data_IF_948651452884
#
_entry.id   IF_948651452884
#
_cell.length_a   1.000
_cell.length_b   1.000
_cell.length_c   1.000
_cell.angle_alpha   90.00
_cell.angle_beta   90.00
_cell.angle_gamma   90.00
#
_symmetry.space_group_name_H-M   'P 1'
#
loop_
_entity.id
_entity.type
_entity.pdbx_description
1 polymer ?
#
# COMPACT_ATOMS: atom_id res chain seq x y z
N UNK A 1 6.04 -31.03 -9.51
CA UNK A 1 4.54 -30.21 -9.06
C UNK A 1 5.58 -29.22 -8.57
N UNK A 2 5.58 -27.92 -8.55
CA UNK A 2 5.59 -26.66 -8.02
C UNK A 2 4.30 -26.79 -7.18
N UNK A 3 4.49 -26.45 -5.74
CA UNK A 3 3.57 -26.11 -5.15
C UNK A 3 2.95 -24.78 -5.26
N UNK A 4 1.91 -25.15 -5.28
CA UNK A 4 1.10 -23.54 -5.39
C UNK A 4 1.08 -22.51 -4.27
N UNK A 5 2.24 -21.90 -4.15
CA UNK A 5 2.37 -21.23 -2.64
C UNK A 5 1.31 -19.81 -2.87
N UNK A 6 0.83 -19.82 -1.75
CA UNK A 6 -0.27 -18.77 -1.79
C UNK A 6 0.50 -17.65 -1.25
N UNK A 7 0.15 -16.79 -1.10
CA UNK A 7 0.93 -15.42 -0.57
C UNK A 7 -0.24 -14.25 -0.37
N UNK A 8 -0.75 -13.67 0.35
CA UNK A 8 -2.32 -13.16 0.94
C UNK A 8 -1.97 -12.30 2.37
N UNK A 9 -2.51 -11.15 1.79
CA UNK A 9 -3.02 -9.56 2.92
C UNK A 9 -4.29 -10.33 3.75
N UNK A 10 -4.55 -10.58 5.07
CA UNK A 10 -5.72 -10.83 5.43
C UNK A 10 -6.20 -9.86 6.49
N UNK A 11 -5.71 -8.64 7.12
CA UNK A 11 -5.81 -7.87 7.95
C UNK A 11 -4.73 -6.72 8.17
N UNK A 12 -5.42 -5.52 8.28
CA UNK A 12 -4.25 -4.68 9.06
C UNK A 12 -4.69 -3.54 9.70
N UNK A 13 -4.46 -3.71 11.07
CA UNK A 13 -5.21 -2.69 12.38
C UNK A 13 -3.73 -1.82 12.88
N UNK A 14 -4.10 -0.70 12.38
CA UNK A 14 -3.38 0.59 12.97
C UNK A 14 -3.67 1.59 13.84
N UNK A 15 -3.18 1.93 14.96
CA UNK A 15 -4.01 2.88 15.98
C UNK A 15 -2.88 4.09 16.48
N UNK A 16 -3.29 5.27 16.67
CA UNK A 16 -2.40 6.11 17.23
C UNK A 16 -1.16 6.61 16.17
N UNK A 17 -1.61 6.97 14.41
CA UNK A 17 -0.58 7.30 13.68
C UNK A 17 -1.19 8.77 12.83
N UNK A 18 -0.98 9.66 13.15
CA UNK A 18 -0.85 11.43 12.00
C UNK A 18 -2.29 11.30 12.69
N UNK A 19 -3.24 10.95 11.96
CA UNK A 19 -4.89 11.53 12.00
C UNK A 19 -5.66 9.95 12.74
N UNK A 20 -4.69 8.95 12.81
CA UNK A 20 -5.74 8.16 13.06
C UNK A 20 -4.94 7.68 14.23
N UNK A 21 -6.45 7.92 15.39
CA UNK A 21 -6.51 7.92 16.66
C UNK A 21 -6.98 6.73 17.40
N UNK A 22 -8.13 6.20 17.15
CA UNK A 22 -8.70 5.23 17.48
C UNK A 22 -8.16 4.13 16.10
N UNK A 23 -8.19 2.48 16.76
CA UNK A 23 -7.71 1.11 16.15
C UNK A 23 -8.73 1.53 14.67
N UNK A 24 -7.94 1.57 13.50
CA UNK A 24 -8.57 1.51 12.16
C UNK A 24 -8.22 -0.05 11.83
N UNK A 25 -9.40 -0.89 11.37
CA UNK A 25 -8.99 -1.94 10.65
C UNK A 25 -9.42 -2.22 9.53
N UNK A 26 -8.73 -2.81 8.76
CA UNK A 26 -8.82 -3.22 7.16
C UNK A 26 -8.89 -4.50 6.91
N UNK A 27 -9.62 -5.25 6.76
CA UNK A 27 -9.95 -6.41 6.54
C UNK A 27 -10.31 -7.05 4.91
N UNK A 28 -9.36 -7.92 4.48
CA UNK A 28 -9.29 -8.42 3.09
C UNK A 28 -9.99 -9.88 3.20
N UNK A 29 -10.50 -10.65 4.32
CA UNK A 29 -11.39 -11.55 4.62
C UNK A 29 -12.66 -10.66 4.29
N UNK A 30 -13.33 -11.90 2.83
CA UNK A 30 -14.60 -11.69 2.60
C UNK A 30 -15.67 -11.93 3.46
N UNK A 31 -16.68 -10.58 3.88
CA UNK A 31 -17.77 -10.97 4.37
C UNK A 31 -18.75 -12.03 3.77
N UNK A 32 -19.42 -12.93 4.82
CA UNK A 32 -20.38 -13.82 4.10
C UNK A 32 -22.03 -12.90 3.80
N UNK A 33 -21.51 -13.10 2.25
CA UNK A 33 -22.68 -12.04 1.53
C UNK A 33 -23.14 -13.28 0.45
N UNK A 34 -24.48 -13.40 0.15
CA UNK A 34 -25.16 -14.66 -0.80
C UNK A 34 -25.94 -13.99 -1.40
N UNK A 35 -25.84 -12.87 -2.53
CA UNK A 35 -26.25 -11.96 -2.97
C UNK A 35 -26.51 -12.73 -4.36
N UNK A 36 -27.37 -12.58 -5.35
CA UNK A 36 -26.87 -12.82 -6.63
C UNK A 36 -25.98 -12.19 -7.11
N UNK A 37 -25.78 -10.52 -6.72
CA UNK A 37 -24.79 -9.52 -7.39
C UNK A 37 -23.21 -10.60 -6.85
N UNK A 38 -23.04 -10.45 -5.48
CA UNK A 38 -21.96 -11.12 -4.91
C UNK A 38 -21.17 -12.43 -5.78
N UNK A 39 -22.39 -13.25 -6.33
CA UNK A 39 -22.15 -14.57 -7.10
C UNK A 39 -21.75 -14.19 -8.81
N UNK A 40 -21.99 -13.01 -8.85
CA UNK A 40 -21.56 -12.48 -10.34
C UNK A 40 -20.11 -11.95 -10.08
N UNK A 41 -20.02 -11.56 -9.24
CA UNK A 41 -18.81 -10.76 -8.48
C UNK A 41 -17.77 -12.07 -7.88
N UNK A 42 -17.54 -13.33 -8.56
CA UNK A 42 -16.72 -14.29 -7.95
C UNK A 42 -15.44 -13.76 -7.94
N UNK A 43 -15.13 -13.51 -9.29
CA UNK A 43 -13.37 -13.39 -9.76
C UNK A 43 -12.90 -11.71 -8.70
N UNK A 44 -13.73 -11.58 -8.04
CA UNK A 44 -12.86 -10.33 -6.85
C UNK A 44 -12.48 -11.26 -5.45
N UNK A 45 -12.80 -12.41 -5.64
CA UNK A 45 -12.19 -13.03 -4.47
C UNK A 45 -11.47 -14.57 -4.91
N UNK A 46 -10.58 -14.80 -4.13
CA UNK A 46 -9.61 -16.14 -4.29
C UNK A 46 -10.28 -17.01 -2.98
N UNK A 47 -9.78 -17.93 -3.03
CA UNK A 47 -10.04 -18.86 -1.86
C UNK A 47 -8.72 -19.56 -1.12
N UNK A 48 -8.56 -19.28 -0.12
CA UNK A 48 -7.28 -19.99 0.67
C UNK A 48 -8.25 -20.67 2.10
N UNK A 49 -7.58 -21.45 2.58
CA UNK A 49 -8.28 -22.63 3.66
C UNK A 49 -9.59 -22.93 3.69
N UNK A 50 -10.23 -22.80 2.90
CA UNK A 50 -12.02 -22.20 2.93
C UNK A 50 -12.39 -21.03 2.98
N UNK A 51 -11.64 -19.98 3.48
CA UNK A 51 -12.12 -18.55 3.47
C UNK A 51 -11.63 -17.99 2.19
N UNK A 52 -13.44 -17.13 1.66
CA UNK A 52 -12.88 -16.13 0.67
C UNK A 52 -12.33 -14.87 0.97
N UNK A 53 -10.92 -14.45 0.14
CA UNK A 53 -9.99 -13.47 0.40
C UNK A 53 -10.29 -12.42 -0.69
N UNK A 54 -10.34 -11.24 -0.19
CA UNK A 54 -10.70 -9.90 -1.25
C UNK A 54 -9.50 -10.10 -2.32
N UNK A 55 -9.53 -9.13 -3.18
CA UNK A 55 -8.42 -9.23 -4.60
C UNK A 55 -8.22 -7.53 -4.47
N UNK A 56 -9.51 -6.98 -3.81
CA UNK A 56 -9.21 -5.53 -3.63
C UNK A 56 -9.87 -5.02 -2.98
N UNK A 57 -9.32 -3.80 -2.24
CA UNK A 57 -10.10 -2.84 -1.44
C UNK A 57 -9.28 -1.64 -2.29
N UNK A 58 -10.89 -0.78 -1.51
CA UNK A 58 -11.08 0.21 -2.10
C UNK A 58 -11.19 1.46 -0.88
N UNK A 59 -10.27 2.52 -0.63
CA UNK A 59 -10.48 3.52 0.43
C UNK A 59 -10.95 5.14 -0.18
N UNK A 60 -12.09 5.10 0.14
CA UNK A 60 -12.83 6.45 -0.54
C UNK A 60 -13.16 7.42 0.14
N UNK A 61 -13.25 8.64 -0.26
CA UNK A 61 -13.18 9.88 0.84
C UNK A 61 -13.30 10.95 1.07
N UNK A 62 -13.26 11.88 1.14
CA UNK A 62 -12.84 13.73 0.69
C UNK A 62 -11.13 13.94 1.00
N UNK A 63 -10.67 15.24 0.39
CA UNK A 63 -9.76 15.39 0.82
C UNK A 63 -9.45 15.73 2.32
N UNK A 64 -8.32 15.43 2.52
CA UNK A 64 -7.89 15.39 4.32
C UNK A 64 -8.76 14.33 5.20
N UNK A 65 -9.76 13.80 4.76
CA UNK A 65 -10.30 12.59 5.18
C UNK A 65 -9.15 11.89 6.28
N UNK A 66 -8.09 11.80 5.71
CA UNK A 66 -6.65 10.89 6.13
C UNK A 66 -6.64 9.51 5.39
N UNK A 67 -6.94 9.43 4.53
CA UNK A 67 -6.60 8.51 3.41
C UNK A 67 -5.36 7.70 3.32
N UNK A 68 -4.29 8.76 3.02
CA UNK A 68 -2.83 9.12 2.17
C UNK A 68 -2.29 9.09 3.73
N UNK A 69 -2.71 9.19 4.89
CA UNK A 69 -2.36 9.06 6.47
C UNK A 69 -2.46 7.54 6.68
N UNK A 70 -3.48 6.39 6.52
CA UNK A 70 -3.52 5.06 6.26
C UNK A 70 -2.51 4.66 5.57
N UNK A 71 -2.79 5.21 4.26
CA UNK A 71 -1.70 4.64 3.43
C UNK A 71 0.40 4.77 4.05
N UNK A 72 0.63 6.30 4.33
CA UNK A 72 1.80 6.28 5.18
C UNK A 72 2.31 5.61 6.51
N UNK A 73 0.63 5.46 6.87
CA UNK A 73 0.80 4.58 8.48
C UNK A 73 1.78 3.06 7.90
N UNK A 74 1.11 2.51 7.19
CA UNK A 74 1.50 1.11 6.75
C UNK A 74 2.93 0.91 6.06
N UNK A 75 2.83 2.30 5.20
CA UNK A 75 4.30 2.19 4.69
C UNK A 75 5.34 2.69 5.58
N UNK A 76 5.07 3.31 6.86
CA UNK A 76 6.30 3.36 7.74
C UNK A 76 6.20 2.30 8.78
N UNK A 77 5.14 1.31 9.15
CA UNK A 77 5.33 0.19 9.41
C UNK A 77 5.88 -0.90 8.84
N UNK A 78 6.05 -1.06 7.60
CA UNK A 78 6.64 -1.85 6.89
C UNK A 78 7.97 -1.69 6.44
N UNK A 79 8.37 -0.24 6.43
CA UNK A 79 9.74 0.35 6.67
C UNK A 79 10.64 -0.20 7.90
N UNK A 80 9.58 -0.17 9.19
CA UNK A 80 10.17 -0.48 10.13
C UNK A 80 11.16 -2.01 10.65
N UNK A 81 9.88 -2.72 9.58
CA UNK A 81 10.61 -4.31 9.60
C UNK A 81 11.61 -4.16 8.58
N UNK A 82 11.77 -3.59 8.18
CA UNK A 82 12.30 -3.89 6.59
C UNK A 82 14.35 -3.21 7.12
N UNK A 83 14.15 -1.80 7.83
CA UNK A 83 14.94 -1.10 7.50
C UNK A 83 15.48 -1.26 9.25
N UNK A 84 14.56 -1.31 10.26
CA UNK A 84 14.87 -1.15 11.81
C UNK A 84 15.99 -1.81 12.29
N UNK A 85 16.88 -2.99 11.62
CA UNK A 85 17.95 -3.43 12.09
C UNK A 85 18.90 -2.50 11.77
N UNK A 86 19.11 -1.95 10.93
CA UNK A 86 20.22 -0.65 10.85
C UNK A 86 20.18 0.50 11.70
N UNK A 87 19.22 0.93 12.76
CA UNK A 87 19.23 1.71 13.74
C UNK A 87 19.90 1.69 14.32
N UNK A 88 20.40 3.41 15.13
CA UNK A 88 21.17 3.61 16.21
C UNK A 88 20.38 3.92 16.83
N UNK A 89 21.08 3.74 18.32
CA UNK A 89 20.51 4.16 19.53
C UNK A 89 20.40 5.76 19.52
N UNK A 90 19.04 6.13 19.80
CA UNK A 90 18.76 7.40 20.39
C UNK A 90 18.12 7.89 18.37
N UNK A 91 17.95 7.17 17.59
CA UNK A 91 16.95 7.66 16.72
C UNK A 91 15.53 8.28 16.80
N UNK A 92 14.58 8.76 16.02
CA UNK A 92 13.77 9.53 16.10
C UNK A 92 13.00 8.53 15.11
N UNK A 93 11.72 8.23 15.44
CA UNK A 93 11.05 7.30 14.27
C UNK A 93 10.60 8.47 13.47
N UNK A 94 10.54 8.20 11.99
CA UNK A 94 9.75 9.56 10.97
C UNK A 94 8.24 9.24 11.32
N UNK A 95 7.88 9.17 12.23
CA UNK A 95 6.02 9.67 11.79
C UNK A 95 5.27 10.20 13.40
N UNK A 96 4.42 10.29 13.17
CA UNK A 96 4.02 11.12 14.36
C UNK A 96 2.64 10.94 14.94
N UNK A 97 2.65 10.35 16.85
CA UNK A 97 1.27 10.07 17.23
C UNK A 97 -0.06 10.96 16.89
N UNK A 98 -1.28 10.56 16.89
CA UNK A 98 -2.01 11.37 16.98
C UNK A 98 -1.68 13.05 18.00
N UNK A 99 -2.24 13.92 18.12
CA UNK A 99 -1.56 14.88 18.30
C UNK A 99 -2.77 15.89 19.55
N UNK A 100 -4.10 15.36 19.70
CA UNK A 100 -4.72 16.07 20.36
C UNK A 100 -5.37 15.16 21.54
N UNK A 101 -5.73 15.76 22.69
CA UNK A 101 -6.04 14.94 23.84
C UNK A 101 -5.08 14.12 24.58
N UNK A 102 -4.04 14.10 24.17
CA UNK A 102 -2.76 13.26 25.04
C UNK A 102 -2.53 11.94 24.46
N UNK A 103 -2.88 12.22 23.04
CA UNK A 103 -2.49 10.92 22.39
C UNK A 103 -1.11 10.89 21.71
N UNK A 104 -0.37 12.02 21.97
CA UNK A 104 1.04 11.90 21.13
C UNK A 104 1.76 11.49 22.50
N UNK A 105 1.25 11.41 23.84
CA UNK A 105 2.28 10.66 24.63
C UNK A 105 1.51 9.26 24.69
N UNK A 106 0.62 8.24 23.78
CA UNK A 106 0.58 6.77 24.14
C UNK A 106 1.27 6.73 23.28
N UNK A 107 1.10 5.02 23.02
CA UNK A 107 1.85 3.93 21.84
C UNK A 107 1.08 3.75 20.77
N UNK A 108 1.90 4.10 19.53
CA UNK A 108 1.06 3.48 18.83
C UNK A 108 1.26 2.07 18.44
N UNK A 109 0.39 1.27 17.75
CA UNK A 109 0.28 -0.21 17.20
C UNK A 109 -0.24 -0.20 16.12
N UNK A 110 0.95 -1.53 15.24
CA UNK A 110 0.79 -1.92 14.26
C UNK A 110 0.09 -3.49 14.38
N UNK A 111 -0.68 -3.69 13.52
CA UNK A 111 -1.27 -5.58 13.46
C UNK A 111 -1.23 -5.50 12.17
N UNK A 112 -0.32 -6.89 11.55
CA UNK A 112 -0.83 -7.36 10.32
C UNK A 112 -1.07 -8.88 10.56
N UNK A 113 -2.10 -9.26 9.47
CA UNK A 113 -2.35 -10.76 9.46
C UNK A 113 -2.15 -11.21 7.95
N UNK A 114 -1.62 -12.15 7.65
CA UNK A 114 -0.93 -12.22 6.44
C UNK A 114 -1.08 -13.97 6.13
N UNK A 115 -0.83 -14.09 4.75
CA UNK A 115 -0.20 -15.71 4.35
C UNK A 115 0.96 -15.32 3.90
N UNK A 116 1.88 -16.16 4.27
CA UNK A 116 2.98 -16.65 3.27
C UNK A 116 3.78 -18.21 3.52
N UNK A 117 3.89 -17.87 2.19
CA UNK A 117 4.22 -19.66 1.73
C UNK A 117 2.92 -20.76 2.13
N UNK A 118 1.68 -20.26 2.45
CA UNK A 118 0.41 -21.26 2.56
C UNK A 118 0.57 -21.32 3.91
N UNK A 119 1.04 -20.41 4.87
CA UNK A 119 1.10 -20.09 6.21
C UNK A 119 0.77 -18.66 6.73
N UNK A 120 -0.43 -18.98 7.56
CA UNK A 120 -0.91 -17.72 8.01
C UNK A 120 0.09 -16.74 9.28
N UNK A 121 0.12 -16.13 9.53
CA UNK A 121 1.51 -15.35 10.42
C UNK A 121 -0.10 -14.35 10.97
N UNK A 122 0.02 -13.79 12.60
CA UNK A 122 0.53 -12.98 12.66
C UNK A 122 1.32 -11.79 13.01
N UNK A 123 0.97 -11.23 13.15
CA UNK A 123 2.60 -10.02 13.33
C UNK A 123 1.91 -8.89 13.84
N UNK A 124 2.77 -8.38 14.95
CA UNK A 124 2.07 -7.00 15.65
C UNK A 124 3.39 -6.06 16.62
N UNK A 125 3.24 -4.53 16.79
CA UNK A 125 4.39 -4.27 17.60
C UNK A 125 3.68 -2.68 17.96
N UNK A 126 4.40 -2.17 18.91
CA UNK A 126 4.09 -1.20 19.53
C UNK A 126 5.08 -0.13 19.88
N UNK A 127 5.14 0.95 19.57
CA UNK A 127 6.08 2.00 19.88
C UNK A 127 6.21 3.09 20.19
N UNK A 128 6.90 4.01 21.00
CA UNK A 128 6.84 5.35 20.92
C UNK A 128 7.70 5.99 19.66
N UNK A 129 7.82 7.16 20.12
CA UNK A 129 8.62 8.03 18.62
C UNK A 129 9.95 7.77 19.07
N UNK A 130 10.35 7.09 19.96
CA UNK A 130 11.74 6.52 20.21
C UNK A 130 12.20 4.82 20.41
N UNK A 131 11.40 4.45 20.89
CA UNK A 131 11.99 2.90 21.39
C UNK A 131 10.34 1.68 20.75
N UNK A 132 10.62 0.99 20.86
CA UNK A 132 9.61 -0.67 20.69
C UNK A 132 9.67 -1.27 21.65
N UNK A 133 7.86 -0.67 21.98
CA UNK A 133 7.47 -1.86 23.64
C UNK A 133 7.50 -2.84 23.62
N UNK A 134 6.70 -3.40 22.42
CA UNK A 134 5.80 -4.62 22.40
C UNK A 134 6.30 -5.00 21.13
N UNK A 135 6.53 -6.60 20.93
CA UNK A 135 6.51 -7.00 19.44
C UNK A 135 6.22 -8.87 19.86
N UNK A 136 5.21 -8.89 18.72
CA UNK A 136 4.95 -10.13 18.37
C UNK A 136 5.14 -11.22 17.16
N UNK A 137 5.47 -12.67 17.24
CA UNK A 137 4.79 -13.24 15.75
C UNK A 137 4.24 -14.08 16.22
N UNK A 138 3.28 -14.20 15.86
CA UNK A 138 2.73 -15.60 15.63
C UNK A 138 2.61 -16.18 14.34
N UNK A 139 1.94 -18.11 14.31
CA UNK A 139 1.42 -18.13 12.65
C UNK A 139 0.81 -20.03 13.19
N UNK A 140 -0.08 -19.85 11.90
CA UNK A 140 -0.55 -21.29 12.22
C UNK A 140 -0.34 -22.52 11.50
N UNK A 141 0.61 -23.03 12.06
CA UNK A 141 0.94 -24.43 11.46
C UNK A 141 -0.22 -25.62 12.07
N UNK A 142 -0.47 -25.63 10.66
CA UNK A 142 -1.84 -26.71 10.73
C UNK A 142 -3.30 -26.33 11.08
N UNK A 143 -3.69 -24.96 10.93
CA UNK A 143 -4.80 -24.15 11.85
C UNK A 143 -4.42 -23.93 13.43
N UNK A 144 -3.60 -23.93 13.71
CA UNK A 144 -3.56 -23.54 15.37
C UNK A 144 -2.45 -22.81 15.43
N UNK A 145 -2.73 -21.65 16.20
CA UNK A 145 -1.97 -20.52 16.83
C UNK A 145 -0.88 -20.85 17.47
N UNK A 146 0.62 -20.71 17.40
CA UNK A 146 1.53 -21.25 17.75
C UNK A 146 2.45 -19.33 17.80
N UNK A 147 3.08 -19.70 19.07
CA UNK A 147 4.17 -18.26 19.41
C UNK A 147 5.09 -18.67 18.31
N UNK A 148 5.64 -18.02 17.65
CA UNK A 148 7.17 -17.54 17.79
C UNK A 148 8.34 -17.18 18.26
N UNK A 149 7.42 -15.89 19.21
CA UNK A 149 8.24 -14.65 19.93
C UNK A 149 7.17 -13.79 19.99
N UNK A 150 7.66 -13.33 21.40
CA UNK A 150 6.54 -12.11 22.12
C UNK A 150 8.09 -11.37 22.73
N UNK A 151 8.18 -10.10 22.98
CA UNK A 151 9.18 -9.13 23.47
C UNK A 151 7.90 -8.05 24.08
N UNK A 152 8.80 -8.05 25.16
CA UNK A 152 8.06 -6.90 25.82
C UNK A 152 9.31 -5.82 26.61
N UNK A 153 9.29 -4.76 26.13
CA UNK A 153 10.54 -3.96 26.27
C UNK A 153 11.87 -4.79 26.25
N UNK A 154 12.73 -5.06 27.20
CA UNK A 154 13.94 -5.81 27.13
C UNK A 154 13.45 -7.51 27.54
N UNK A 155 12.20 -8.00 27.70
CA UNK A 155 12.15 -9.25 28.08
C UNK A 155 11.39 -10.43 26.81
N UNK A 156 11.47 -11.44 26.51
CA UNK A 156 11.40 -12.25 25.44
C UNK A 156 10.67 -13.29 25.91
N UNK A 157 9.86 -14.10 25.17
CA UNK A 157 9.16 -15.26 25.43
C UNK A 157 9.33 -15.90 23.91
N UNK A 158 9.75 -17.16 23.78
CA UNK A 158 10.02 -17.82 22.54
C UNK A 158 9.12 -19.04 22.60
N UNK A 159 8.84 -19.11 21.45
CA UNK A 159 7.96 -20.43 20.91
C UNK A 159 8.94 -21.54 20.84
N UNK A 160 8.59 -23.34 21.12
CA UNK A 160 9.40 -24.24 20.99
C UNK A 160 9.51 -24.34 19.63
N UNK A 161 9.12 -23.84 18.57
CA UNK A 161 9.75 -23.95 16.84
C UNK A 161 9.44 -22.40 16.66
N UNK A 162 10.32 -22.57 15.74
CA UNK A 162 10.41 -20.73 14.96
C UNK A 162 11.72 -20.29 14.68
N UNK A 163 12.42 -19.72 15.99
CA UNK A 163 13.84 -18.91 15.57
C UNK A 163 14.90 -20.04 15.91
N UNK A 164 15.85 -19.99 15.10
CA UNK A 164 17.16 -20.87 16.08
C UNK A 164 17.34 -20.20 17.01
N UNK A 165 18.32 -19.92 17.86
CA UNK A 165 19.16 -19.48 18.99
C UNK A 165 18.52 -18.36 19.09
N UNK A 166 17.08 -18.01 19.19
CA UNK A 166 16.51 -16.51 19.81
C UNK A 166 16.90 -15.98 20.23
N UNK A 167 18.01 -16.52 21.72
CA UNK A 167 18.47 -15.13 22.23
C UNK A 167 19.47 -14.57 22.11
N UNK A 168 20.06 -15.09 21.49
CA UNK A 168 21.52 -14.40 20.92
C UNK A 168 21.40 -13.50 20.22
N UNK A 169 19.71 -13.77 19.13
CA UNK A 169 19.68 -12.46 18.60
C UNK A 169 19.12 -11.23 19.81
N UNK A 170 18.42 -11.62 20.54
CA UNK A 170 17.13 -10.53 21.46
C UNK A 170 18.18 -10.10 22.34
N UNK A 171 19.58 -10.10 22.84
CA UNK A 171 20.36 -9.69 23.05
C UNK A 171 21.60 -8.74 22.29
N UNK A 172 21.18 -8.83 21.15
CA UNK A 172 22.20 -8.08 20.22
C UNK A 172 20.77 -6.98 19.74
N UNK A 173 19.33 -7.42 19.99
CA UNK A 173 18.69 -6.72 19.73
C UNK A 173 17.98 -5.15 20.47
N UNK A 174 18.40 -3.54 20.18
CA UNK A 174 18.24 -2.72 20.58
C UNK A 174 16.70 -2.44 20.52
N UNK A 175 16.76 -1.09 22.18
CA UNK A 175 14.78 -0.68 21.83
C UNK A 175 14.46 0.25 20.33
N UNK A 176 15.32 0.69 19.88
CA UNK A 176 15.02 1.37 18.74
C UNK A 176 15.05 0.25 17.08
N UNK A 177 15.41 -1.28 17.49
CA UNK A 177 14.86 -2.03 16.53
C UNK A 177 13.75 -3.22 16.57
N UNK A 178 13.31 -3.76 16.06
CA UNK A 178 12.07 -4.95 15.41
C UNK A 178 13.23 -6.25 15.73
N UNK A 179 12.43 -6.70 16.80
CA UNK A 179 13.70 -8.42 16.78
C UNK A 179 13.22 -9.28 15.47
N UNK A 180 12.30 -9.25 14.69
CA UNK A 180 12.15 -9.92 13.67
C UNK A 180 13.09 -9.08 12.29
N UNK A 181 13.19 -8.01 11.93
CA UNK A 181 14.40 -7.09 11.44
C UNK A 181 15.92 -7.83 11.60
N UNK A 182 15.61 -7.53 13.20
CA UNK A 182 17.42 -8.29 13.47
C UNK A 182 17.31 -9.54 13.08
N UNK A 183 16.76 -10.45 13.75
CA UNK A 183 16.41 -11.91 13.51
C UNK A 183 16.63 -12.28 11.83
N UNK A 184 15.78 -11.63 10.76
CA UNK A 184 15.90 -12.02 9.41
C UNK A 184 17.58 -11.46 9.03
N UNK A 185 18.04 -10.59 9.05
CA UNK A 185 19.87 -10.60 8.73
C UNK A 185 20.68 -11.38 9.61
N UNK A 186 20.15 -11.85 10.60
CA UNK A 186 21.12 -12.92 11.06
C UNK A 186 21.33 -14.21 10.43
N UNK A 187 20.29 -14.11 9.57
CA UNK A 187 19.31 -15.58 9.01
C UNK A 187 18.80 -16.85 9.34
N UNK A 188 18.27 -15.84 10.10
CA UNK A 188 17.02 -17.28 10.80
C UNK A 188 15.84 -17.21 10.20
N UNK A 189 15.65 -18.92 9.94
CA UNK A 189 14.56 -19.26 9.03
C UNK A 189 13.19 -18.39 8.78
N UNK A 190 12.59 -18.60 9.24
CA UNK A 190 11.05 -18.07 9.79
C UNK A 190 11.08 -16.76 9.83
N UNK A 191 12.03 -15.26 10.57
CA UNK A 191 12.30 -14.08 10.28
C UNK A 191 12.47 -13.99 8.92
N UNK A 192 13.24 -14.74 8.07
CA UNK A 192 13.65 -14.54 6.49
C UNK A 192 12.41 -14.59 5.66
N UNK A 193 11.91 -15.49 5.65
CA UNK A 193 10.10 -16.00 5.50
C UNK A 193 9.28 -14.53 5.70
N UNK A 194 9.24 -13.99 6.83
CA UNK A 194 8.76 -12.97 6.63
C UNK A 194 9.19 -11.65 6.04
N UNK A 195 10.17 -11.57 6.59
CA UNK A 195 10.94 -10.25 6.01
C UNK A 195 10.71 -10.21 4.94
N UNK A 196 11.08 -11.33 3.86
CA UNK A 196 10.79 -11.44 2.67
C UNK A 196 9.33 -11.38 2.22
N UNK A 197 8.63 -11.68 2.76
CA UNK A 197 7.41 -11.39 2.56
C UNK A 197 6.90 -9.31 2.12
N UNK A 198 7.59 -9.05 3.29
CA UNK A 198 7.72 -7.34 3.49
C UNK A 198 8.12 -7.15 2.17
N UNK A 199 9.35 -7.43 2.12
CA UNK A 199 10.54 -6.98 0.61
C UNK A 199 9.66 -7.27 -0.60
N UNK A 200 9.10 -8.39 -0.69
CA UNK A 200 8.87 -8.88 -2.02
C UNK A 200 7.54 -9.30 -2.71
N UNK A 201 6.78 -9.35 -1.84
CA UNK A 201 5.24 -9.61 -1.91
C UNK A 201 4.13 -8.89 -2.01
N UNK A 202 4.45 -7.77 -0.62
CA UNK A 202 3.60 -6.36 0.13
C UNK A 202 4.14 -5.36 -0.61
N UNK A 203 4.18 -5.10 -1.82
CA UNK A 203 4.48 -3.70 -2.60
C UNK A 203 4.11 -2.76 -2.43
N UNK A 204 5.40 -1.78 -1.88
CA UNK A 204 4.48 -0.11 -1.33
C UNK A 204 4.69 0.59 -2.36
N UNK A 205 3.83 1.17 -2.62
CA UNK A 205 3.66 2.55 -4.41
C UNK A 205 3.94 2.05 -5.08
N UNK A 206 4.03 3.26 -6.07
CA UNK A 206 5.05 3.16 -7.60
C UNK A 206 6.22 3.44 -7.73
N UNK A 207 6.79 2.74 -8.33
CA UNK A 207 8.07 2.81 -8.54
C UNK A 207 8.43 3.77 -9.72
N UNK A 208 9.60 4.58 -9.08
CA UNK A 208 10.14 5.23 -9.92
C UNK A 208 11.06 5.06 -11.16
N UNK A 209 10.28 5.63 -12.32
CA UNK A 209 11.06 5.08 -13.41
C UNK A 209 12.25 4.85 -13.98
N UNK A 210 13.33 5.12 -12.98
CA UNK A 210 14.92 5.11 -13.25
C UNK A 210 14.86 3.93 -11.87
N UNK A 211 14.59 2.96 -11.72
CA UNK A 211 14.87 2.01 -11.07
C UNK A 211 14.89 0.90 -12.12
N UNK A 212 16.37 0.16 -11.77
CA UNK A 212 16.96 -0.11 -12.85
C UNK A 212 15.86 -1.85 -12.89
N UNK A 213 15.35 -2.24 -12.02
CA UNK A 213 14.22 -3.32 -11.67
C UNK A 213 13.30 -3.02 -12.68
N UNK A 214 12.81 -2.15 -13.13
CA UNK A 214 11.85 -1.58 -14.51
C UNK A 214 12.21 -1.79 -15.71
N UNK A 215 13.54 -1.89 -16.11
CA UNK A 215 14.02 -2.11 -17.91
C UNK A 215 13.84 -3.54 -16.97
N UNK A 216 14.28 -4.05 -16.38
CA UNK A 216 14.12 -6.00 -16.29
C UNK A 216 12.75 -6.49 -16.67
N UNK A 217 11.74 -6.23 -15.63
CA UNK A 217 10.32 -6.26 -15.81
C UNK A 217 9.88 -5.55 -17.08
N UNK A 218 10.18 -4.53 -17.82
CA UNK A 218 9.75 -4.10 -18.97
C UNK A 218 9.97 -4.89 -20.29
N UNK A 219 11.17 -5.49 -20.21
CA UNK A 219 11.68 -6.41 -21.12
C UNK A 219 11.38 -7.71 -21.05
N UNK A 220 10.92 -8.24 -20.15
CA UNK A 220 10.27 -9.42 -19.89
C UNK A 220 8.54 -9.43 -20.29
N UNK A 221 7.90 -8.14 -19.87
CA UNK A 221 6.58 -7.80 -20.22
C UNK A 221 6.21 -6.96 -21.78
N UNK A 222 7.11 -6.64 -22.41
CA UNK A 222 7.12 -5.47 -23.23
C UNK A 222 6.02 -5.91 -23.76
N UNK A 223 5.56 -7.51 -24.64
CA UNK A 223 4.74 -7.56 -25.45
C UNK A 223 3.52 -7.45 -24.80
N UNK A 224 2.99 -7.93 -23.73
CA UNK A 224 1.82 -7.36 -22.57
C UNK A 224 1.16 -5.95 -22.55
N UNK A 225 1.97 -5.04 -21.74
CA UNK A 225 2.26 -4.39 -21.52
C UNK A 225 2.01 -2.87 -23.04
N UNK A 226 2.36 -3.51 -24.41
CA UNK A 226 1.97 -2.77 -25.48
C UNK A 226 0.39 -3.59 -25.49
N UNK A 227 0.18 -4.36 -25.20
CA UNK A 227 -0.93 -5.26 -25.61
C UNK A 227 -2.04 -4.80 -24.53
N UNK A 228 -1.43 -4.23 -23.23
CA UNK A 228 -2.52 -3.80 -22.49
C UNK A 228 -2.84 -2.15 -23.24
N UNK A 229 -1.73 -1.38 -23.27
CA UNK A 229 -1.83 0.14 -23.84
C UNK A 229 -2.49 0.06 -24.92
N UNK A 230 -2.67 -0.69 -25.65
CA UNK A 230 -3.90 -0.82 -27.17
C UNK A 230 -4.86 -1.26 -26.64
N UNK A 231 -5.39 -1.73 -25.72
CA UNK A 231 -6.81 -2.04 -24.78
C UNK A 231 -6.94 -0.34 -24.42
N UNK A 232 -6.01 0.15 -23.58
CA UNK A 232 -6.23 1.30 -23.13
C UNK A 232 -6.31 2.38 -23.92
N UNK A 233 -7.11 2.00 -25.57
CA UNK A 233 -6.80 2.89 -26.31
C UNK A 233 -5.75 3.99 -26.78
N UNK A 234 -4.74 3.35 -26.36
CA UNK A 234 -3.23 4.28 -26.35
C UNK A 234 -3.02 4.14 -27.81
N UNK A 235 -2.49 5.04 -28.81
CA UNK A 235 -1.68 5.49 -30.01
C UNK A 235 -0.50 4.89 -29.83
N UNK A 236 0.32 4.68 -28.84
CA UNK A 236 1.29 4.05 -28.62
C UNK A 236 1.71 2.92 -29.05
N UNK A 237 2.22 2.65 -30.39
CA UNK A 237 2.80 1.79 -31.18
C UNK A 237 4.17 0.96 -30.33
N UNK A 238 5.17 1.51 -30.39
CA UNK A 238 6.29 0.71 -29.55
C UNK A 238 6.82 1.61 -28.25
N UNK A 239 7.54 1.19 -27.45
CA UNK A 239 8.12 1.77 -26.65
C UNK A 239 9.80 0.91 -26.56
N UNK A 240 10.23 2.07 -26.28
CA UNK A 240 12.29 1.74 -26.16
C UNK A 240 12.86 2.16 -25.03
N UNK A 241 13.80 1.31 -24.49
CA UNK A 241 14.40 2.00 -23.23
C UNK A 241 16.22 2.29 -24.21
N UNK A 242 16.52 3.47 -23.62
CA UNK A 242 18.07 4.15 -24.41
C UNK A 242 18.31 4.26 -22.70
N UNK A 243 20.45 3.98 -22.97
CA UNK A 243 20.70 4.54 -22.06
C UNK A 243 21.70 5.47 -22.21
N UNK A 244 21.95 6.48 -21.22
CA UNK A 244 22.54 7.51 -21.56
C UNK A 244 23.72 8.08 -20.49
N UNK A 245 24.56 7.94 -20.53
CA UNK A 245 25.60 8.55 -19.59
C UNK A 245 25.52 10.04 -19.28
N UNK A 246 25.37 10.04 -17.68
CA UNK A 246 25.26 11.50 -17.39
C UNK A 246 25.89 11.72 -15.96
N UNK A 247 25.63 12.87 -15.45
CA UNK A 247 26.39 13.12 -14.33
C UNK A 247 25.52 13.65 -13.17
N UNK A 248 25.76 12.92 -11.61
CA UNK A 248 24.57 13.38 -10.91
C UNK A 248 25.63 13.58 -9.72
N UNK A 249 25.14 14.44 -8.49
CA UNK A 249 26.26 15.40 -7.56
C UNK A 249 25.67 14.42 -6.45
N UNK A 250 26.64 13.01 -6.69
CA UNK A 250 26.62 12.44 -5.08
C UNK A 250 27.38 13.14 -3.62
N UNK A 251 26.80 13.00 -3.11
CA UNK A 251 26.79 13.38 -1.44
C UNK A 251 28.63 12.65 -0.69
N UNK A 252 29.42 13.31 -1.13
CA UNK A 252 30.62 12.78 0.00
C UNK A 252 30.96 13.52 1.24
N UNK A 253 31.47 12.47 2.06
CA UNK A 253 31.57 13.00 3.32
C UNK A 253 33.00 13.82 3.51
N UNK A 254 32.55 15.27 3.95
CA UNK A 254 33.73 15.78 4.58
C UNK A 254 34.69 15.52 4.83
N UNK A 255 36.32 15.80 5.23
CA UNK A 255 36.67 15.12 5.87
C UNK A 255 37.11 15.30 7.18
N UNK A 256 36.28 16.66 7.61
CA UNK A 256 35.71 17.44 8.84
C UNK A 256 34.32 17.30 9.67
N UNK A 257 33.98 16.34 8.71
CA UNK A 257 32.60 15.83 9.29
C UNK A 257 31.64 16.93 9.78
N UNK A 258 31.69 18.45 9.47
CA UNK A 258 30.87 19.66 9.32
C UNK A 258 30.15 19.81 8.29
N UNK A 259 30.78 19.36 7.09
CA UNK A 259 29.58 19.75 5.57
C UNK A 259 29.78 17.93 4.49
N UNK A 260 28.16 18.52 4.12
CA UNK A 260 27.93 17.61 3.12
C UNK A 260 28.54 18.07 1.89
N UNK A 261 29.73 17.61 1.30
CA UNK A 261 30.20 17.88 -0.11
C UNK A 261 29.50 17.37 -1.05
N UNK A 262 29.36 17.68 -2.41
CA UNK A 262 28.58 17.05 -3.60
C UNK A 262 30.02 16.99 -4.70
N UNK A 263 30.06 15.69 -4.90
CA UNK A 263 31.21 15.33 -6.28
C UNK A 263 29.99 14.84 -7.88
N UNK A 264 30.42 15.33 -8.65
CA UNK A 264 29.38 14.89 -9.95
C UNK A 264 30.25 13.71 -10.29
N UNK A 265 29.25 12.90 -9.77
CA UNK A 265 30.07 11.24 -10.68
C UNK A 265 29.42 10.72 -11.38
N UNK A 266 29.96 10.37 -12.73
CA UNK A 266 29.31 9.44 -13.63
C UNK A 266 27.96 8.49 -13.50
N UNK A 267 27.01 8.66 -14.26
CA UNK A 267 25.55 7.87 -13.89
C UNK A 267 25.37 7.14 -15.34
N UNK A 268 24.36 5.91 -15.13
CA UNK A 268 24.03 5.67 -16.06
C UNK A 268 22.85 6.23 -16.17
N UNK A 269 22.01 7.01 -16.87
CA UNK A 269 20.50 7.88 -16.88
C UNK A 269 19.69 6.89 -18.00
N UNK A 270 18.63 5.79 -17.82
CA UNK A 270 17.28 5.07 -18.21
C UNK A 270 16.60 6.04 -18.96
N UNK A 271 16.27 6.15 -19.81
CA UNK A 271 15.00 6.50 -20.55
C UNK A 271 14.63 5.82 -21.28
N UNK A 272 13.06 5.97 -20.73
CA UNK A 272 11.75 5.51 -22.01
C UNK A 272 11.11 6.33 -23.04
N UNK A 273 11.28 5.95 -24.55
CA UNK A 273 11.09 6.84 -25.73
C UNK A 273 10.08 6.09 -26.40
N UNK A 274 8.67 6.38 -26.63
CA UNK A 274 7.79 6.44 -26.69
C UNK A 274 7.51 6.29 -28.50
N UNK A 275 6.68 5.60 -29.02
CA UNK A 275 6.84 5.72 -30.92
C UNK A 275 5.08 5.63 -30.89
N UNK A 276 4.73 6.81 -31.20
CA UNK A 276 3.07 6.57 -31.99
C UNK A 276 3.18 6.39 -33.21
N UNK A 277 1.55 5.63 -33.97
CA UNK A 277 1.06 5.30 -35.03
C UNK A 277 1.34 5.51 -35.57
N UNK A 278 0.58 6.73 -35.83
CA UNK A 278 0.90 7.95 -36.84
C UNK A 278 2.31 8.64 -37.28
N UNK A 279 3.33 8.08 -36.58
CA UNK A 279 4.98 8.31 -36.72
C UNK A 279 5.92 7.60 -36.63
N UNK A 280 5.93 6.45 -36.39
CA UNK A 280 6.60 5.29 -35.81
C UNK A 280 7.81 5.20 -35.62
N UNK A 281 8.24 6.30 -36.81
CA UNK A 281 9.75 6.64 -36.80
C UNK A 281 10.51 7.51 -35.88
N UNK A 282 9.48 8.29 -35.09
CA UNK A 282 10.08 9.37 -34.46
C UNK A 282 9.42 9.68 -32.67
N UNK A 283 10.64 9.31 -32.12
CA UNK A 283 10.96 8.91 -30.99
C UNK A 283 10.18 10.37 -30.05
N UNK A 284 9.34 10.25 -29.16
CA UNK A 284 9.12 11.23 -27.81
C UNK A 284 9.74 10.67 -26.76
N UNK A 285 10.20 11.55 -25.49
CA UNK A 285 10.68 11.28 -24.64
C UNK A 285 9.68 11.60 -23.39
N UNK A 286 9.58 10.07 -23.20
CA UNK A 286 8.68 9.81 -22.24
C UNK A 286 8.02 10.64 -21.21
N UNK A 287 9.42 11.13 -20.39
CA UNK A 287 8.83 11.70 -19.31
C UNK A 287 8.44 12.92 -19.60
N UNK A 288 9.47 13.91 -20.48
CA UNK A 288 8.92 14.86 -21.05
C UNK A 288 7.71 15.48 -21.84
N UNK A 289 7.35 14.71 -22.87
CA UNK A 289 6.55 14.43 -23.56
C UNK A 289 5.41 13.65 -23.87
N UNK A 290 5.48 12.93 -22.57
CA UNK A 290 3.83 12.10 -22.79
C UNK A 290 3.24 12.62 -22.28
N UNK A 291 1.62 12.09 -22.08
CA UNK A 291 0.86 13.03 -21.07
C UNK A 291 0.69 12.22 -19.50
N UNK A 292 0.51 13.09 -18.62
CA UNK A 292 0.40 12.55 -17.13
C UNK A 292 -0.49 11.30 -17.08
N UNK A 293 -1.37 11.07 -17.44
CA UNK A 293 -2.20 9.93 -18.07
C UNK A 293 -1.58 8.69 -18.52
N UNK A 294 -0.40 8.87 -19.24
CA UNK A 294 -0.25 7.73 -20.34
C UNK A 294 1.44 7.48 -19.54
N UNK A 295 1.79 7.99 -18.69
CA UNK A 295 3.03 8.27 -17.74
C UNK A 295 2.04 7.46 -16.61
N UNK A 296 1.21 7.70 -15.76
CA UNK A 296 0.52 6.75 -14.73
C UNK A 296 0.40 5.47 -14.97
N UNK A 297 -0.46 5.10 -16.57
CA UNK A 297 -0.83 3.84 -16.87
C UNK A 297 0.02 2.88 -16.68
N UNK A 298 1.16 3.03 -17.48
CA UNK A 298 2.32 2.50 -18.02
C UNK A 298 3.04 2.45 -16.60
N UNK A 299 3.08 3.04 -15.44
CA UNK A 299 4.06 2.54 -14.35
C UNK A 299 3.09 1.39 -13.48
N UNK A 300 1.58 2.04 -13.47
CA UNK A 300 1.03 0.99 -12.98
C UNK A 300 0.90 -0.38 -14.02
N UNK A 301 0.70 -0.67 -14.84
CA UNK A 301 0.43 -1.61 -15.58
C UNK A 301 2.01 -2.56 -15.60
N UNK A 302 3.24 -2.14 -15.46
CA UNK A 302 4.26 -2.49 -15.49
C UNK A 302 4.41 -3.07 -14.18
N UNK A 303 3.90 -2.68 -12.95
CA UNK A 303 4.70 -3.64 -11.25
C UNK A 303 2.97 -4.71 -11.21
N UNK A 304 1.77 -3.81 -12.24
CA UNK A 304 0.39 -4.73 -11.77
C UNK A 304 0.83 -6.21 -12.63
N UNK A 305 1.37 -6.15 -13.52
CA UNK A 305 1.87 -7.37 -14.30
C UNK A 305 2.76 -8.45 -13.70
N UNK A 306 3.85 -7.23 -12.63
CA UNK A 306 4.84 -8.00 -11.66
C UNK A 306 3.87 -9.09 -10.26
N UNK A 307 2.73 -8.31 -9.95
CA UNK A 307 1.87 -8.24 -9.03
C UNK A 307 1.09 -9.65 -9.60
N UNK A 308 0.41 -9.68 -10.65
CA UNK A 308 -0.63 -10.45 -11.17
C UNK A 308 0.20 -11.86 -11.31
N UNK A 309 1.18 -11.73 -11.89
CA UNK A 309 1.78 -13.00 -12.35
C UNK A 309 3.04 -13.52 -10.54
N UNK A 310 2.99 -13.05 -10.06
CA UNK A 310 3.49 -13.21 -8.77
C UNK A 310 3.43 -13.31 -7.60
N UNK A 311 1.64 -13.21 -7.96
CA UNK A 311 0.29 -13.58 -6.52
C UNK A 311 1.02 -12.59 -5.23
N UNK A 312 1.01 -11.09 -5.62
CA UNK A 312 1.72 -10.15 -4.57
C UNK A 312 0.79 -9.23 -4.56
N UNK A 313 0.92 -8.79 -3.19
CA UNK A 313 -0.08 -7.58 -2.53
C UNK A 313 0.47 -6.37 -3.07
N UNK A 314 -0.10 -5.73 -3.39
CA UNK A 314 -0.14 -3.45 -3.88
C UNK A 314 -0.39 -2.81 -3.61
N UNK A 315 0.11 -1.90 -2.84
CA UNK A 315 -0.74 -0.22 -2.36
C UNK A 315 -0.21 0.39 -3.21
N UNK A 316 -1.30 1.34 -3.25
CA UNK A 316 -1.60 2.47 -3.95
C UNK A 316 -1.91 3.78 -3.40
N UNK A 317 -1.57 5.06 -3.22
CA UNK A 317 -2.40 6.11 -3.13
C UNK A 317 -2.51 6.89 -4.12
N UNK A 318 -3.50 7.38 -4.06
CA UNK A 318 -4.21 8.21 -5.13
C UNK A 318 -3.93 7.58 -6.61
N UNK A 319 -4.76 6.19 -6.42
CA UNK A 319 -4.54 5.56 -7.38
C UNK A 319 -4.94 6.02 -9.07
N UNK A 320 -5.97 6.39 -8.87
CA UNK A 320 -6.66 6.84 -10.11
C UNK A 320 -6.46 8.70 -10.91
N UNK A 321 -5.16 9.13 -9.79
CA UNK A 321 -4.84 10.44 -10.42
C UNK A 321 -4.37 10.39 -11.83
N UNK A 322 -4.89 11.78 -12.56
CA UNK A 322 -4.30 11.72 -13.88
C UNK A 322 -5.29 10.86 -15.20
N UNK A 323 -6.05 9.98 -14.56
CA UNK A 323 -6.04 8.83 -15.30
C UNK A 323 -7.77 8.80 -15.70
N UNK A 324 -8.50 8.58 -16.50
CA UNK A 324 -9.73 8.55 -16.76
C UNK A 324 -10.02 7.52 -16.08
N UNK A 325 -11.79 7.34 -15.95
CA UNK A 325 -12.44 6.59 -14.93
C UNK A 325 -12.34 5.26 -15.11
N UNK A 326 -12.43 5.00 -16.65
CA UNK A 326 -12.47 3.77 -17.36
C UNK A 326 -10.83 2.90 -17.50
N UNK A 327 -10.16 3.64 -17.16
CA UNK A 327 -8.39 3.28 -17.30
C UNK A 327 -8.62 2.45 -16.19
N UNK A 328 -8.81 3.89 -14.78
CA UNK A 328 -8.79 2.79 -13.43
C UNK A 328 -10.07 1.70 -13.02
N UNK A 329 -10.70 1.65 -14.15
CA UNK A 329 -11.46 0.52 -14.14
C UNK A 329 -11.15 -0.73 -14.46
N UNK A 330 -10.29 -0.62 -15.91
CA UNK A 330 -9.43 -1.58 -16.30
C UNK A 330 -7.94 -2.06 -15.38
N UNK A 331 -7.73 -1.58 -14.49
CA UNK A 331 -6.45 -1.83 -13.99
C UNK A 331 -7.30 -2.71 -12.79
N UNK A 332 -8.39 -2.07 -12.19
CA UNK A 332 -9.17 -2.94 -10.95
C UNK A 332 -9.54 -4.26 -11.71
N UNK A 333 -9.93 -4.37 -12.82
CA UNK A 333 -10.32 -5.68 -14.03
C UNK A 333 -9.23 -6.53 -13.89
N UNK A 334 -8.15 -6.01 -14.44
CA UNK A 334 -6.95 -7.03 -14.26
C UNK A 334 -6.54 -7.79 -12.84
N UNK A 335 -6.52 -6.60 -11.94
CA UNK A 335 -6.09 -7.60 -10.17
C UNK A 335 -7.54 -8.28 -10.23
N UNK A 336 -9.10 -8.40 -10.24
CA UNK A 336 -9.40 -9.22 -10.60
C UNK A 336 -9.57 -10.42 -11.37
N UNK A 337 -9.16 -10.16 -12.25
CA UNK A 337 -8.77 -11.41 -13.10
C UNK A 337 -7.51 -12.01 -12.80
N UNK A 338 -6.78 -11.52 -12.19
CA UNK A 338 -5.58 -12.85 -11.02
C UNK A 338 -6.15 -13.67 -10.66
N UNK A 339 -4.91 -14.99 -10.40
CA UNK A 339 -5.17 -15.60 -9.72
C UNK A 339 -5.52 -15.13 -7.65
N UNK A 340 -4.84 -14.51 -7.53
CA UNK A 340 -4.81 -14.55 -5.69
C UNK A 340 -3.80 -13.06 -5.55
N UNK A 341 -3.93 -12.23 -6.41
CA UNK A 341 -3.08 -11.12 -6.55
C UNK A 341 -4.36 -9.82 -5.63
N UNK A 342 -3.79 -8.69 -5.03
CA UNK A 342 -4.30 -8.05 -3.86
C UNK A 342 -3.89 -6.76 -4.71
N UNK A 343 -4.91 -5.79 -4.40
CA UNK A 343 -4.96 -4.14 -4.46
C UNK A 343 -5.58 -3.62 -3.10
N UNK A 344 -4.60 -2.44 -2.54
CA UNK A 344 -5.32 -1.77 -1.81
C UNK A 344 -5.11 -0.75 -2.48
N UNK A 345 -6.00 0.50 -2.18
CA UNK A 345 -5.65 1.80 -3.07
C UNK A 345 -6.56 2.88 -2.35
N UNK A 346 -6.26 3.66 -2.68
CA UNK A 346 -7.46 4.97 -1.96
C UNK A 346 -7.81 5.67 -3.62
N UNK A 347 -8.93 6.37 -3.73
CA UNK A 347 -9.55 7.11 -4.71
C UNK A 347 -10.26 8.34 -3.88
N UNK A 348 -10.59 9.28 -4.48
CA UNK A 348 -11.49 10.36 -4.70
C UNK A 348 -12.65 10.25 -5.84
N UNK A 349 -12.72 9.57 -6.51
CA UNK A 349 -13.16 9.14 -7.59
C UNK A 349 -14.78 8.95 -7.31
N UNK A 350 -15.65 8.93 -7.04
CA UNK A 350 -16.42 8.35 -6.44
C UNK A 350 -17.16 7.66 -7.81
N UNK A 351 -16.94 7.64 -9.38
CA UNK A 351 -17.49 7.12 -10.26
C UNK A 351 -16.74 5.56 -9.89
N UNK A 352 -15.65 5.31 -9.22
CA UNK A 352 -15.10 3.68 -8.66
C UNK A 352 -16.21 3.47 -8.11
N UNK A 353 -17.03 4.14 -6.86
CA UNK A 353 -17.88 3.19 -6.42
C UNK A 353 -19.31 2.10 -6.99
N UNK A 354 -18.67 1.32 -7.77
CA UNK A 354 -19.84 0.54 -8.64
C UNK A 354 -19.72 -0.98 -8.10
N UNK A 355 -21.18 -0.71 -7.86
CA UNK A 355 -21.28 -2.09 -7.26
C UNK A 355 -22.04 -3.36 -8.21
N UNK A 356 -21.39 -3.29 -9.68
CA UNK A 356 -21.50 -4.35 -10.58
C UNK A 356 -19.92 -4.55 -10.90
N UNK A 357 -19.19 -3.59 -10.34
CA UNK A 357 -17.69 -3.77 -10.09
C UNK A 357 -17.02 -5.03 -8.79
N UNK A 358 -17.24 -3.94 -7.85
CA UNK A 358 -17.42 -3.93 -6.29
C UNK A 358 -18.41 -5.32 -5.86
N UNK A 359 -17.82 -5.34 -4.72
CA UNK A 359 -18.44 -6.21 -3.10
C UNK A 359 -18.49 -4.81 -2.75
N UNK A 360 -19.73 -5.24 -1.76
CA UNK A 360 -19.80 -4.41 -0.82
C UNK A 360 -18.40 -4.02 0.59
N UNK A 361 -18.16 -5.42 0.72
CA UNK A 361 -16.98 -5.83 1.34
C UNK A 361 -15.45 -5.16 1.21
N UNK A 362 -15.56 -4.72 -0.11
CA UNK A 362 -14.33 -4.28 -0.68
C UNK A 362 -14.21 -2.48 -0.57
N UNK A 363 -15.15 -1.86 -0.47
CA UNK A 363 -15.48 -0.24 -0.51
C UNK A 363 -15.46 -0.21 0.91
N UNK A 364 -14.61 0.90 1.38
CA UNK A 364 -14.37 1.21 2.99
C UNK A 364 -14.24 2.97 2.76
N UNK A 365 -15.18 3.43 3.74
CA UNK A 365 -15.29 4.82 3.33
C UNK A 365 -14.45 5.23 4.18
N UNK A 366 -13.81 6.14 4.41
CA UNK A 366 -12.83 7.19 4.94
C UNK A 366 -12.91 8.70 5.68
N UNK A 367 -13.62 8.89 6.69
CA UNK A 367 -14.10 10.05 7.25
C UNK A 367 -13.25 10.77 8.19
N UNK A 368 -13.29 11.92 8.46
CA UNK A 368 -12.81 13.16 9.32
C UNK A 368 -14.04 13.52 10.69
N UNK A 369 -13.64 12.85 11.64
CA UNK A 369 -15.06 13.56 13.24
C UNK A 369 -14.11 14.47 13.21
N UNK A 370 -15.28 15.00 14.39
CA UNK A 370 -15.17 16.61 14.82
C UNK A 370 -13.77 16.46 15.46
N UNK A 371 -13.26 15.23 16.44
CA UNK A 371 -12.06 15.92 17.08
C UNK A 371 -10.57 15.62 16.06
N UNK A 372 -11.06 16.10 14.85
CA UNK A 372 -9.54 16.13 13.77
C UNK A 372 -9.36 14.44 13.54
N UNK A 373 -9.85 13.46 14.27
CA UNK A 373 -9.13 12.15 14.05
C UNK A 373 -9.85 11.20 12.55
N UNK A 374 -9.34 10.40 12.09
CA UNK A 374 -9.89 9.58 11.15
C UNK A 374 -10.87 8.57 11.33
N UNK A 375 -12.02 8.06 10.53
CA UNK A 375 -12.46 6.73 10.54
C UNK A 375 -12.55 5.95 9.12
N UNK A 376 -12.97 4.83 9.70
CA UNK A 376 -12.86 3.98 8.57
C UNK A 376 -13.86 2.70 8.55
N UNK A 377 -14.48 2.79 7.57
CA UNK A 377 -15.88 1.62 7.81
C UNK A 377 -15.99 1.08 6.19
N UNK A 378 -16.31 -0.24 6.70
CA UNK A 378 -16.78 -0.59 5.54
C UNK A 378 -18.41 -0.68 4.98
N UNK A 379 -18.67 -0.33 3.61
CA UNK A 379 -19.78 -0.08 2.63
C UNK A 379 -20.76 -1.38 3.67
N UNK A 380 -19.75 -2.91 3.92
CA UNK A 380 -20.47 -3.98 4.07
C UNK A 380 -21.61 -3.82 5.63
N UNK A 381 -20.73 -2.89 6.13
CA UNK A 381 -21.18 -2.74 8.23
C UNK A 381 -22.63 -1.82 8.20
N UNK A 382 -22.89 -1.32 6.40
CA UNK A 382 -24.15 -0.95 6.36
C UNK A 382 -25.11 -1.55 6.47
N UNK A 383 -26.18 -1.96 7.30
CA UNK A 383 -27.24 -2.98 7.32
C UNK A 383 -28.33 -2.70 6.12
N UNK A 384 -28.67 -1.59 6.03
CA UNK A 384 -29.71 -0.82 5.17
C UNK A 384 -29.31 -0.26 4.09
N UNK A 385 -28.46 -0.92 3.46
CA UNK A 385 -27.69 -1.09 2.47
C UNK A 385 -28.06 -2.19 1.19
N UNK A 386 -28.91 -1.80 0.25
CA UNK A 386 -28.95 -2.86 -0.61
C UNK A 386 -28.16 -2.97 -1.62
N UNK A 387 -27.37 -4.14 -2.30
CA UNK A 387 -26.62 -3.76 -3.68
C UNK A 387 -27.27 -3.45 -5.21
N UNK A 388 -28.77 -3.38 -4.95
CA UNK A 388 -29.69 -2.94 -5.98
C UNK A 388 -29.85 -1.28 -5.74
N UNK A 389 -29.32 -0.56 -4.68
CA UNK A 389 -29.28 0.71 -4.58
C UNK A 389 -27.45 1.06 -5.08
N UNK A 390 -27.82 2.81 -5.68
CA UNK A 390 -27.03 2.77 -6.12
C UNK A 390 -25.90 3.68 -4.78
N UNK A 391 -24.87 2.77 -5.01
CA UNK A 391 -23.74 2.92 -3.74
C UNK A 391 -22.70 4.74 -4.63
N UNK A 392 -22.74 4.93 -5.83
CA UNK A 392 -22.37 6.49 -6.32
C UNK A 392 -23.01 7.48 -5.68
N UNK A 393 -24.49 7.06 -6.12
CA UNK A 393 -25.02 8.79 -5.67
C UNK A 393 -25.39 8.46 -3.98
N UNK A 394 -25.29 7.81 -3.49
CA UNK A 394 -25.46 7.16 -2.01
C UNK A 394 -24.31 8.00 -1.46
N UNK A 395 -23.04 8.09 -1.64
CA UNK A 395 -22.08 8.14 -1.41
C UNK A 395 -21.99 9.99 -1.78
N UNK A 396 -22.52 10.44 -3.09
CA UNK A 396 -22.42 11.84 -3.21
C UNK A 396 -23.58 12.87 -2.41
N UNK A 397 -24.55 11.42 -2.01
CA UNK A 397 -25.80 12.47 -1.41
C UNK A 397 -25.34 12.29 0.09
N UNK A 398 -23.55 11.88 0.58
CA UNK A 398 -23.48 11.75 2.09
C UNK A 398 -24.38 10.85 3.08
N UNK A 399 -24.72 9.70 2.50
CA UNK A 399 -25.26 9.14 3.16
C UNK A 399 -24.08 8.01 3.67
N UNK A 400 -23.07 8.00 3.47
CA UNK A 400 -22.15 7.17 4.10
C UNK A 400 -20.57 8.27 5.26
N UNK A 401 -21.28 9.43 5.17
CA UNK A 401 -20.89 10.43 5.92
C UNK A 401 -18.97 10.60 5.43
N UNK A 402 -18.79 10.26 4.31
CA UNK A 402 -18.01 10.32 3.81
C UNK A 402 -17.55 11.80 2.65
N UNK A 403 -18.32 12.27 2.33
CA UNK A 403 -18.50 13.82 1.58
C UNK A 403 -17.85 14.80 2.26
N UNK A 404 -17.01 15.80 1.58
CA UNK A 404 -16.76 17.35 1.71
C UNK A 404 -18.22 18.19 2.27
N UNK A 405 -18.71 18.46 3.50
CA UNK A 405 -19.89 19.45 3.51
C UNK A 405 -19.41 20.30 3.15
N UNK A 406 -20.12 21.02 1.44
CA UNK A 406 -19.76 22.38 1.38
C UNK A 406 -20.89 23.46 1.56
N UNK A 407 -20.82 24.17 2.81
CA UNK A 407 -21.82 25.23 2.74
C UNK A 407 -21.22 26.85 2.38
N UNK A 408 -21.64 26.34 0.98
CA UNK A 408 -21.46 28.55 0.57
C UNK A 408 -22.48 28.43 0.00
N UNK A 409 -23.00 29.65 -0.10
CA UNK A 409 -24.11 30.27 -0.93
C UNK A 409 -23.40 31.13 -1.83
N UNK A 410 -23.84 31.53 -2.72
CA UNK A 410 -23.23 32.87 -3.69
C UNK A 410 -23.05 33.92 -3.39
N UNK A 411 -23.58 34.17 -2.02
CA UNK A 411 -23.57 35.58 -1.12
C UNK A 411 -22.63 35.52 -0.73
N UNK A 412 -21.91 34.39 0.29
CA UNK A 412 -20.82 33.84 1.12
C UNK A 412 -19.57 34.18 0.03
N UNK A 413 -19.42 33.05 -1.20
CA UNK A 413 -18.07 33.54 -2.15
C UNK A 413 -18.48 34.89 -2.95
N UNK A 414 -19.22 35.61 -3.07
CA UNK A 414 -19.09 37.11 -3.31
C UNK A 414 -18.66 38.15 -2.11
N UNK A 415 -19.09 37.86 -0.71
CA UNK A 415 -18.20 38.21 0.17
C UNK A 415 -16.19 37.97 -0.07
N UNK A 416 -16.57 36.54 -0.23
CA UNK A 416 -15.10 36.39 -0.30
C UNK A 416 -14.34 36.88 -1.13
N UNK A 417 -14.86 36.89 -2.37
CA UNK A 417 -14.32 37.21 -3.68
C UNK A 417 -13.97 39.13 -3.04
N UNK A 418 -14.59 39.70 -2.67
CA UNK A 418 -14.84 41.67 -2.04
C UNK A 418 -13.55 41.23 -0.78
N UNK A 419 -13.05 40.82 -0.41
CA UNK A 419 -11.91 40.38 0.43
C UNK A 419 -12.30 40.42 1.97
N UNK A 420 -13.94 40.76 2.42
CA UNK A 420 -14.58 40.84 3.27
C UNK A 420 -15.11 39.84 4.37
N UNK A 421 -14.51 38.55 4.81
CA UNK A 421 -14.15 37.57 6.18
C UNK A 421 -13.61 38.14 7.17
N UNK A 422 -14.39 39.36 7.76
CA UNK A 422 -13.24 39.22 9.53
C UNK A 422 -13.68 38.04 9.83
#
# INVERSE_FOLDING_TARGET
MEKNLINALLAIELENFFSIKNKIRLDFRAGNIHTASAKMLSDNVFEWNGQKILKTVGLFGPNAAGKSNIMKTINFCCRMVLDSHAHNQGIVFNFKPFKFDGWDQKPSSFYIDFVCENIEYEYSFKLTTTEILEESLYYYPNNRKAKIFERKGSKYTFGTKGINRPAEVANDTSSTQLYLSVASQKGRNIAKTVYLYFLQTFLLGLVQMQDASIENLFKQEKKIIMKALEVCDSDICDIAVEHKKGFAPVPTPSLDGQQIGFQMQPIDIMRFHTYHRNNPNIPFDFETEESNGTKRIFTILIRLLDVARNKKSMMIDEFDTSMHPHLAQFVIDLVHASESSQLLFTSHNAALIDMDRFRKDQIYFINKKVDGSTDAYSLYDFKDFRETMDATKGYLQGRFDAVPIITSSVATLKQLLKGGIK
#
